data_IF_551795370491
#
_entry.id   IF_551795370491
#
_cell.length_a   1.000
_cell.length_b   1.000
_cell.length_c   1.000
_cell.angle_alpha   90.00
_cell.angle_beta   90.00
_cell.angle_gamma   90.00
#
_symmetry.space_group_name_H-M   'P 1'
#
loop_
_entity.id
_entity.type
_entity.pdbx_description
1 polymer ?
#
# COMPACT_ATOMS: atom_id res chain seq x y z
N UNK A 1 40.36 -27.54 -20.27
CA UNK A 1 39.15 -27.69 -21.47
C UNK A 1 38.25 -26.81 -20.58
N UNK A 2 37.30 -25.97 -21.42
CA UNK A 2 36.55 -24.69 -21.07
C UNK A 2 35.17 -25.34 -21.11
N UNK A 3 34.66 -25.57 -20.31
CA UNK A 3 32.94 -26.02 -19.89
C UNK A 3 32.29 -24.31 -19.96
N UNK A 4 32.19 -23.69 -21.10
CA UNK A 4 31.74 -22.68 -21.27
C UNK A 4 29.68 -23.11 -20.98
N UNK A 5 29.68 -22.49 -19.87
CA UNK A 5 28.11 -21.92 -19.21
C UNK A 5 27.29 -21.42 -20.22
N UNK A 6 26.61 -21.97 -21.08
CA UNK A 6 25.92 -20.84 -21.94
C UNK A 6 24.54 -20.55 -21.17
N UNK A 7 24.76 -19.95 -20.40
CA UNK A 7 23.34 -19.37 -19.42
C UNK A 7 22.55 -18.98 -21.32
N UNK A 8 21.84 -19.50 -21.37
CA UNK A 8 20.49 -19.21 -22.27
C UNK A 8 19.55 -18.29 -21.34
N UNK A 9 20.07 -16.89 -22.16
CA UNK A 9 19.29 -15.53 -21.70
C UNK A 9 17.98 -15.35 -22.51
N UNK A 10 17.15 -16.80 -21.65
CA UNK A 10 15.60 -16.90 -22.46
C UNK A 10 15.09 -15.63 -21.79
N UNK A 11 15.05 -14.62 -23.52
CA UNK A 11 14.56 -13.44 -23.59
C UNK A 11 12.80 -13.56 -22.82
N UNK A 12 13.07 -12.75 -22.01
CA UNK A 12 11.49 -12.49 -20.96
C UNK A 12 11.09 -12.02 -21.75
N UNK A 13 9.51 -12.22 -22.39
CA UNK A 13 8.52 -11.01 -23.12
C UNK A 13 8.99 -9.88 -22.47
N UNK A 14 8.68 -10.15 -20.89
CA UNK A 14 8.36 -8.90 -20.11
C UNK A 14 9.22 -8.52 -19.18
N UNK A 15 9.65 -7.65 -18.56
CA UNK A 15 10.21 -6.98 -17.23
C UNK A 15 10.25 -7.63 -16.28
N UNK A 16 11.67 -8.88 -15.96
CA UNK A 16 12.03 -9.12 -15.37
C UNK A 16 13.02 -8.19 -13.51
N UNK A 17 12.61 -8.73 -12.43
CA UNK A 17 13.50 -8.47 -11.51
C UNK A 17 14.84 -8.79 -11.50
N UNK A 18 16.13 -7.98 -11.64
CA UNK A 18 17.26 -8.70 -11.63
C UNK A 18 17.85 -9.85 -10.94
N UNK A 19 18.96 -10.78 -10.96
CA UNK A 19 18.76 -12.23 -10.49
C UNK A 19 19.20 -11.40 -8.71
N UNK A 20 20.41 -10.73 -8.69
CA UNK A 20 20.17 -10.17 -7.50
C UNK A 20 19.44 -9.99 -6.39
N UNK A 21 18.54 -8.67 -7.56
CA UNK A 21 17.12 -8.36 -6.02
C UNK A 21 16.06 -9.29 -5.94
N UNK A 22 16.00 -10.50 -6.85
CA UNK A 22 15.18 -11.73 -6.78
C UNK A 22 15.62 -12.14 -5.54
N UNK A 23 16.93 -12.81 -5.64
CA UNK A 23 17.41 -13.28 -4.32
C UNK A 23 17.33 -13.04 -3.12
N UNK A 24 17.15 -11.72 -2.99
CA UNK A 24 16.66 -10.90 -1.88
C UNK A 24 15.33 -10.77 -1.14
N UNK A 25 14.43 -11.00 -2.38
CA UNK A 25 13.10 -10.74 -2.33
C UNK A 25 12.63 -12.43 -1.66
N UNK A 26 13.22 -13.10 -2.81
CA UNK A 26 13.01 -14.69 -2.19
C UNK A 26 13.44 -15.11 -0.36
N UNK A 27 14.55 -14.08 -0.57
CA UNK A 27 15.10 -13.85 1.33
C UNK A 27 13.88 -13.66 2.11
N UNK A 28 13.38 -12.36 1.73
CA UNK A 28 12.39 -11.79 2.79
C UNK A 28 10.69 -12.64 2.41
N UNK A 29 11.02 -13.19 1.55
CA UNK A 29 9.20 -14.29 1.66
C UNK A 29 8.37 -13.66 0.52
N UNK A 30 9.09 -13.08 -0.34
CA UNK A 30 8.63 -12.07 -1.76
C UNK A 30 8.02 -13.84 -2.98
N UNK A 31 7.17 -13.83 -3.60
CA UNK A 31 6.51 -14.47 -4.79
C UNK A 31 6.68 -13.45 -5.71
N UNK A 32 7.17 -14.05 -7.07
CA UNK A 32 7.88 -12.98 -8.30
C UNK A 32 7.45 -13.41 -8.92
N UNK A 33 7.04 -12.54 -9.91
CA UNK A 33 6.82 -12.86 -11.04
C UNK A 33 6.92 -11.65 -11.81
N UNK A 34 8.02 -11.54 -13.03
CA UNK A 34 8.25 -10.70 -13.80
C UNK A 34 9.05 -9.65 -13.35
N UNK A 35 7.58 -8.37 -13.49
CA UNK A 35 8.05 -6.79 -12.86
C UNK A 35 6.64 -6.88 -11.27
N UNK A 36 5.97 -8.14 -11.26
CA UNK A 36 4.91 -7.96 -9.88
C UNK A 36 5.42 -8.92 -8.76
N UNK A 37 5.36 -8.28 -7.56
CA UNK A 37 5.45 -9.34 -6.27
C UNK A 37 4.74 -9.43 -6.00
N UNK A 38 4.53 -10.48 -4.67
CA UNK A 38 3.36 -10.65 -3.61
C UNK A 38 3.89 -11.40 -2.76
N UNK A 39 3.49 -11.15 -1.32
CA UNK A 39 3.54 -11.28 -0.01
C UNK A 39 2.24 -11.93 1.00
N UNK A 40 3.04 -12.73 2.06
CA UNK A 40 1.80 -12.91 2.57
C UNK A 40 2.52 -12.07 4.12
N UNK A 41 1.06 -10.93 3.96
CA UNK A 41 1.40 -10.08 5.29
C UNK A 41 1.45 -10.52 6.40
N UNK A 42 2.22 -9.79 7.32
CA UNK A 42 1.95 -10.26 9.02
C UNK A 42 1.01 -10.87 9.69
N UNK A 43 -0.12 -10.09 9.40
CA UNK A 43 -1.28 -10.13 9.92
C UNK A 43 -1.82 -11.41 9.62
N UNK A 44 -1.87 -11.47 7.70
CA UNK A 44 -2.13 -12.94 7.18
C UNK A 44 -1.65 -13.86 8.11
N UNK A 45 -0.42 -14.47 8.06
CA UNK A 45 0.20 -15.28 8.99
C UNK A 45 -0.25 -15.70 10.75
N UNK A 46 -0.96 -14.24 11.67
CA UNK A 46 -1.72 -14.35 12.75
C UNK A 46 -2.71 -14.97 12.37
N UNK A 47 -3.51 -14.17 11.72
CA UNK A 47 -4.72 -14.96 11.00
C UNK A 47 -4.98 -16.30 11.17
N UNK A 48 -4.34 -16.97 10.67
CA UNK A 48 -4.03 -18.57 9.84
C UNK A 48 -3.68 -19.19 11.51
N UNK A 49 -2.84 -18.57 12.74
CA UNK A 49 -2.96 -19.21 13.90
C UNK A 49 -3.94 -18.84 14.72
N UNK A 50 -5.13 -17.92 14.48
CA UNK A 50 -6.34 -17.42 15.36
C UNK A 50 -5.54 -16.23 16.28
N UNK A 51 -4.39 -15.79 16.09
CA UNK A 51 -3.70 -14.80 16.74
C UNK A 51 -3.84 -13.40 16.80
N UNK A 52 -5.09 -12.87 16.15
CA UNK A 52 -5.81 -11.79 15.63
C UNK A 52 -6.08 -11.50 14.41
N UNK A 53 -6.86 -10.34 13.69
CA UNK A 53 -6.69 -9.80 12.32
C UNK A 53 -6.07 -8.47 12.20
N UNK A 54 -6.02 -7.77 11.23
CA UNK A 54 -5.48 -6.64 11.12
C UNK A 54 -6.01 -5.29 11.32
N UNK A 55 -5.60 -4.08 11.84
CA UNK A 55 -6.29 -3.28 11.97
C UNK A 55 -7.21 -2.62 11.19
N UNK A 56 -7.12 -2.81 9.82
CA UNK A 56 -8.79 -2.88 8.65
C UNK A 56 -9.66 -3.83 8.67
N UNK A 57 -9.33 -5.12 9.37
CA UNK A 57 -10.31 -5.80 9.56
C UNK A 57 -11.28 -5.06 10.65
N UNK A 58 -10.92 -4.18 11.65
CA UNK A 58 -11.62 -3.48 12.46
C UNK A 58 -12.14 -2.31 12.00
N UNK A 59 -11.83 -1.24 10.97
CA UNK A 59 -12.07 -0.67 10.74
C UNK A 59 -13.14 -0.38 9.51
N UNK A 60 -12.99 -1.53 8.87
CA UNK A 60 -13.70 -1.50 7.71
C UNK A 60 -14.13 -2.87 7.03
N UNK A 61 -13.90 -3.70 7.93
CA UNK A 61 -14.46 -5.03 7.94
C UNK A 61 -14.18 -6.18 7.25
N UNK A 62 -12.85 -5.91 6.61
CA UNK A 62 -12.24 -6.80 5.71
C UNK A 62 -11.73 -8.28 6.08
N UNK A 63 -11.88 -9.48 5.75
CA UNK A 63 -10.96 -10.64 6.10
C UNK A 63 -9.94 -10.51 6.15
N UNK A 64 -9.07 -10.66 6.95
CA UNK A 64 -7.24 -10.30 6.65
C UNK A 64 -6.78 -11.57 5.92
N UNK A 65 -7.44 -12.89 6.85
CA UNK A 65 -6.69 -13.80 5.84
C UNK A 65 -7.15 -14.11 4.32
N UNK A 66 -7.85 -13.31 3.62
CA UNK A 66 -8.44 -13.36 2.15
C UNK A 66 -7.75 -12.18 1.47
N UNK A 67 -6.92 -11.33 2.11
CA UNK A 67 -6.53 -10.72 1.15
C UNK A 67 -5.21 -10.90 0.40
N UNK A 68 -4.61 -10.62 -0.51
CA UNK A 68 -3.72 -10.70 -1.08
C UNK A 68 -2.63 -9.38 -1.36
N UNK A 69 -2.03 -9.26 -0.48
CA UNK A 69 -1.17 -7.68 -0.40
C UNK A 69 -0.10 -7.96 -1.66
N UNK A 70 -0.26 -7.24 -2.88
CA UNK A 70 0.71 -7.19 -4.04
C UNK A 70 0.92 -6.04 -4.86
N UNK A 71 1.35 -6.11 -5.84
CA UNK A 71 2.25 -5.24 -6.86
C UNK A 71 2.78 -5.53 -7.86
N UNK A 72 1.65 -4.63 -8.47
CA UNK A 72 2.14 -4.69 -10.59
C UNK A 72 3.76 -4.35 -10.80
N UNK A 73 4.35 -3.22 -9.95
CA UNK A 73 5.37 -2.32 -10.03
C UNK A 73 6.38 -2.92 -8.91
N UNK A 74 7.11 -3.84 -8.74
CA UNK A 74 6.98 -4.16 -7.43
C UNK A 74 8.72 -3.73 -7.18
N UNK A 75 9.41 -3.62 -8.07
CA UNK A 75 11.06 -2.69 -8.25
C UNK A 75 11.02 -1.21 -8.80
N UNK A 76 9.55 -0.47 -9.17
CA UNK A 76 9.54 0.93 -9.45
C UNK A 76 8.89 1.53 -8.37
N UNK A 77 9.43 3.02 -8.28
CA UNK A 77 9.08 4.12 -7.38
C UNK A 77 9.76 4.94 -7.85
N UNK A 78 9.43 6.81 -7.69
CA UNK A 78 9.91 7.57 -8.25
C UNK A 78 10.63 8.25 -6.37
N UNK A 79 10.16 7.67 -5.31
CA UNK A 79 10.05 8.22 -4.09
C UNK A 79 11.98 7.27 -3.56
N UNK A 80 12.26 7.99 -2.40
CA UNK A 80 13.74 7.67 -1.90
C UNK A 80 13.37 7.17 -0.29
N UNK A 81 12.15 7.05 0.02
CA UNK A 81 11.77 7.53 1.49
C UNK A 81 12.58 6.77 2.39
N UNK A 82 12.81 7.98 3.55
CA UNK A 82 13.73 7.20 4.79
C UNK A 82 12.98 5.94 5.48
N UNK A 83 11.71 5.95 5.27
CA UNK A 83 11.21 4.96 6.38
C UNK A 83 10.78 3.84 5.53
N UNK A 84 11.19 3.86 4.23
CA UNK A 84 10.46 2.75 3.05
C UNK A 84 11.43 1.29 3.97
N UNK A 85 10.59 0.15 4.48
CA UNK A 85 11.57 -1.08 4.36
C UNK A 85 11.77 -1.54 3.19
N UNK A 86 11.67 -0.84 1.62
CA UNK A 86 12.12 -2.09 0.76
C UNK A 86 13.46 -1.12 0.76
N UNK A 87 14.30 -2.52 -0.36
CA UNK A 87 15.19 -1.96 -0.91
C UNK A 87 15.55 -1.09 -2.26
N UNK A 88 14.99 0.48 -1.89
CA UNK A 88 14.94 1.28 -2.75
C UNK A 88 16.33 1.52 -3.30
N UNK A 89 17.43 1.64 -3.06
CA UNK A 89 18.15 1.54 -3.64
C UNK A 89 18.77 0.73 -5.02
N UNK A 90 17.74 0.12 -5.56
CA UNK A 90 17.32 -0.85 -6.56
C UNK A 90 15.96 -0.51 -7.52
N UNK A 91 15.65 0.83 -7.22
CA UNK A 91 14.72 1.34 -7.69
C UNK A 91 15.82 2.20 -8.92
N UNK A 92 16.16 1.39 -10.13
CA UNK A 92 16.87 2.36 -11.60
C UNK A 92 15.89 3.53 -12.04
N UNK A 93 14.78 2.22 -12.57
CA UNK A 93 13.92 3.06 -14.00
C UNK A 93 12.41 3.67 -13.26
N UNK A 94 12.77 4.96 -13.89
CA UNK A 94 11.80 6.04 -13.58
C UNK A 94 10.24 5.84 -14.85
N UNK A 95 10.00 5.33 -15.60
CA UNK A 95 9.04 4.40 -16.25
C UNK A 95 8.74 3.30 -16.41
N UNK A 96 7.98 2.78 -16.70
CA UNK A 96 7.34 0.73 -17.48
C UNK A 96 7.16 1.21 -18.77
N UNK A 97 7.78 0.67 -19.41
CA UNK A 97 7.36 0.76 -20.89
C UNK A 97 6.51 0.22 -21.63
N UNK A 98 5.21 0.27 -21.49
CA UNK A 98 3.67 -0.20 -22.13
C UNK A 98 4.06 -1.70 -22.69
N UNK A 99 5.03 -1.56 -23.61
CA UNK A 99 4.74 -2.91 -24.61
C UNK A 99 5.41 -4.30 -23.69
N UNK A 100 6.58 -3.54 -22.80
CA UNK A 100 7.37 -4.86 -21.94
C UNK A 100 6.65 -4.89 -20.37
N UNK A 101 5.68 -4.97 -19.90
CA UNK A 101 4.80 -4.87 -18.85
C UNK A 101 3.60 -6.49 -19.04
N UNK A 102 3.65 -7.21 -17.86
CA UNK A 102 2.97 -8.58 -17.66
C UNK A 102 1.35 -7.69 -18.11
N UNK A 103 0.43 -8.40 -18.95
CA UNK A 103 -0.87 -7.64 -18.77
C UNK A 103 -1.78 -8.32 -17.78
N UNK A 104 -3.03 -7.77 -16.91
CA UNK A 104 -3.43 -7.86 -15.91
C UNK A 104 -3.95 -9.39 -15.89
N UNK A 105 -4.54 -10.20 -16.71
CA UNK A 105 -4.64 -11.86 -16.73
C UNK A 105 -3.48 -12.46 -16.35
N UNK A 106 -2.38 -12.29 -17.36
CA UNK A 106 -0.94 -12.78 -16.64
C UNK A 106 -0.37 -12.89 -15.22
N UNK A 107 -0.55 -11.21 -14.84
CA UNK A 107 -0.10 -10.84 -13.84
C UNK A 107 -0.61 -11.39 -12.69
N UNK A 108 -1.95 -11.35 -12.41
CA UNK A 108 -2.36 -11.58 -11.35
C UNK A 108 -2.69 -13.39 -11.11
N UNK A 109 -2.62 -13.94 -12.45
CA UNK A 109 -2.59 -15.45 -12.50
C UNK A 109 -0.94 -16.39 -11.82
N UNK A 110 -0.41 -15.62 -12.11
CA UNK A 110 1.52 -15.67 -11.97
C UNK A 110 1.31 -15.53 -10.52
N UNK A 111 0.89 -14.25 -9.85
CA UNK A 111 1.21 -14.03 -8.26
C UNK A 111 0.12 -14.67 -7.68
N UNK A 112 -0.95 -14.88 -8.10
CA UNK A 112 -1.67 -16.24 -7.51
C UNK A 112 -1.27 -17.56 -7.44
N UNK A 113 -0.32 -17.71 -8.37
CA UNK A 113 0.49 -18.72 -8.51
C UNK A 113 1.52 -18.79 -7.09
N UNK A 114 2.60 -17.71 -7.03
CA UNK A 114 3.31 -17.51 -6.22
C UNK A 114 2.83 -17.65 -5.13
N UNK A 115 1.77 -17.02 -4.51
CA UNK A 115 0.73 -16.50 -3.34
C UNK A 115 0.74 -18.13 -2.92
N UNK A 116 0.41 -19.38 -3.60
CA UNK A 116 -0.73 -20.02 -2.80
C UNK A 116 0.92 -21.60 -2.60
N UNK A 117 2.14 -21.15 -3.49
CA UNK A 117 3.31 -21.57 -2.56
C UNK A 117 3.27 -21.26 -1.41
N UNK A 118 3.30 -19.99 -1.11
CA UNK A 118 3.74 -19.10 0.20
C UNK A 118 2.71 -19.64 1.18
N UNK A 119 1.83 -20.01 0.82
CA UNK A 119 0.84 -20.44 1.61
C UNK A 119 0.54 -21.59 2.10
N UNK A 120 0.65 -22.62 1.09
CA UNK A 120 1.33 -24.40 0.99
C UNK A 120 3.10 -24.36 1.92
N UNK A 121 3.43 -23.76 2.37
CA UNK A 121 4.06 -23.70 3.55
C UNK A 121 3.86 -23.50 4.79
N UNK A 122 2.45 -23.14 4.96
CA UNK A 122 1.77 -22.99 6.12
C UNK A 122 0.72 -24.89 6.64
N UNK A 123 0.55 -25.65 6.01
CA UNK A 123 -0.40 -26.47 6.34
C UNK A 123 0.15 -27.35 6.81
N UNK A 124 1.51 -27.31 7.25
CA UNK A 124 2.19 -28.12 8.15
C UNK A 124 2.41 -28.03 9.17
N UNK A 125 1.80 -27.25 9.92
CA UNK A 125 1.77 -26.51 11.60
C UNK A 125 0.56 -26.37 11.69
N UNK A 126 0.40 -27.87 13.15
CA UNK A 126 -1.34 -27.77 13.73
C UNK A 126 -1.52 -27.02 14.34
N UNK A 127 -0.69 -25.60 14.50
CA UNK A 127 -1.56 -24.35 14.87
C UNK A 127 -2.52 -24.01 14.27
N UNK A 128 -2.27 -23.85 13.18
CA UNK A 128 -3.21 -23.48 12.12
C UNK A 128 -4.37 -23.80 11.50
N UNK A 129 -5.09 -23.08 11.68
CA UNK A 129 -6.23 -23.51 10.97
C UNK A 129 -6.40 -23.31 9.65
N UNK A 130 -6.81 -24.45 9.20
CA UNK A 130 -7.05 -25.01 7.65
C UNK A 130 -7.94 -24.77 7.00
N UNK A 131 -9.26 -24.30 7.64
CA UNK A 131 -10.23 -23.38 6.97
C UNK A 131 -9.72 -22.25 6.40
N UNK A 132 -9.07 -21.61 7.44
CA UNK A 132 -8.38 -20.65 6.83
C UNK A 132 -7.49 -20.29 5.88
N UNK A 133 -6.74 -21.36 5.76
CA UNK A 133 -5.78 -21.58 5.08
C UNK A 133 -6.03 -22.15 3.70
N UNK A 134 -7.36 -22.74 3.58
CA UNK A 134 -8.22 -23.05 2.33
C UNK A 134 -9.18 -21.54 1.62
N UNK A 135 -9.46 -21.01 2.51
CA UNK A 135 -10.26 -19.87 2.26
C UNK A 135 -9.46 -18.83 1.99
N UNK A 136 -7.75 -19.21 2.47
CA UNK A 136 -6.72 -17.57 1.80
C UNK A 136 -6.32 -17.68 0.46
N UNK A 137 -6.40 -19.55 -0.01
CA UNK A 137 -5.99 -19.48 -1.65
C UNK A 137 -7.04 -18.95 -2.73
N UNK A 138 -7.94 -18.53 -2.61
CA UNK A 138 -8.86 -17.79 -2.92
C UNK A 138 -9.51 -16.17 -2.65
N UNK A 139 -8.29 -15.29 -2.83
CA UNK A 139 -8.84 -14.09 -2.27
C UNK A 139 -10.20 -13.05 -2.30
N UNK A 140 -10.51 -12.73 -1.18
CA UNK A 140 -11.69 -11.35 -2.05
C UNK A 140 -11.46 -10.07 -1.50
N UNK A 141 -9.93 -9.45 -1.40
CA UNK A 141 -9.42 -8.18 -1.23
C UNK A 141 -7.93 -8.46 -1.91
N UNK A 142 -8.22 -7.23 -2.64
CA UNK A 142 -6.81 -7.04 -3.64
C UNK A 142 -6.45 -5.57 -3.23
N UNK A 143 -4.81 -6.02 -2.53
CA UNK A 143 -3.73 -4.93 -1.76
C UNK A 143 -3.42 -4.58 -2.65
N UNK A 144 -3.17 -3.70 -3.58
CA UNK A 144 -2.54 -3.25 -4.39
C UNK A 144 -1.02 -2.36 -4.02
N UNK A 145 -0.85 -2.53 -2.86
CA UNK A 145 0.05 -1.61 -2.21
C UNK A 145 1.33 -2.58 -0.83
N UNK A 146 1.99 -3.40 -1.99
CA UNK A 146 3.33 -4.29 -1.33
C UNK A 146 4.68 -3.40 -1.90
N UNK A 147 5.64 -3.78 -2.57
CA UNK A 147 6.21 -2.64 -2.95
C UNK A 147 6.27 -2.09 -4.16
N UNK A 148 7.12 -1.13 -4.37
CA UNK A 148 7.11 0.02 -5.30
C UNK A 148 5.49 1.07 -5.46
N UNK A 149 6.05 1.94 -6.87
CA UNK A 149 4.73 2.68 -6.76
C UNK A 149 3.92 2.19 -8.05
N UNK A 150 2.49 1.80 -7.82
CA UNK A 150 1.46 0.51 -8.22
C UNK A 150 1.11 1.64 -9.60
N UNK A 151 0.99 3.03 -9.55
CA UNK A 151 0.58 4.21 -10.27
C UNK A 151 1.71 4.12 -11.57
N UNK A 152 2.75 3.26 -11.55
CA UNK A 152 3.94 3.51 -13.16
C UNK A 152 3.22 2.18 -13.61
N UNK A 153 2.32 1.01 -13.43
CA UNK A 153 2.08 0.09 -13.91
C UNK A 153 1.22 0.93 -15.39
N UNK A 154 1.33 1.02 -16.64
CA UNK A 154 0.51 1.76 -17.63
C UNK A 154 -0.69 0.82 -17.89
N UNK A 155 -0.89 -0.41 -17.39
CA UNK A 155 -2.18 -1.12 -17.55
C UNK A 155 -2.99 -0.95 -16.09
N UNK A 156 -2.60 -0.41 -15.38
CA UNK A 156 -3.48 -0.08 -14.00
C UNK A 156 -4.88 -0.05 -13.94
N UNK A 157 -5.59 0.61 -14.88
CA UNK A 157 -6.91 0.84 -14.62
C UNK A 157 -7.66 -0.90 -15.74
N UNK A 158 -7.18 -1.01 -16.59
CA UNK A 158 -7.47 -2.94 -16.86
C UNK A 158 -7.07 -3.88 -15.92
N UNK A 159 -6.32 -3.73 -14.86
CA UNK A 159 -5.47 -4.45 -14.00
C UNK A 159 -7.12 -4.05 -12.71
N UNK A 160 -7.51 -3.27 -12.11
CA UNK A 160 -8.78 -3.04 -11.21
C UNK A 160 -9.63 -3.53 -12.07
N UNK A 161 -9.87 -3.30 -13.05
CA UNK A 161 -11.12 -3.82 -14.09
C UNK A 161 -11.33 -5.65 -13.92
N UNK A 162 -9.91 -5.91 -14.28
CA UNK A 162 -9.68 -7.26 -14.13
C UNK A 162 -10.60 -8.14 -12.69
N UNK A 163 -9.97 -7.72 -11.83
CA UNK A 163 -9.70 -7.49 -10.00
C UNK A 163 -11.03 -7.60 -9.74
N UNK A 164 -11.81 -6.80 -10.16
CA UNK A 164 -13.24 -6.73 -10.00
C UNK A 164 -14.66 -7.28 -10.32
N UNK A 165 -14.20 -8.25 -11.66
CA UNK A 165 -14.35 -9.38 -12.26
C UNK A 165 -14.43 -10.13 -11.68
N UNK A 166 -13.24 -10.90 -10.99
CA UNK A 166 -13.26 -12.44 -10.42
C UNK A 166 -14.42 -12.13 -9.42
N UNK A 167 -14.87 -13.39 -9.31
CA UNK A 167 -16.68 -13.60 -9.12
C UNK A 167 -16.03 -13.56 -7.09
N UNK A 168 -14.75 -13.69 -6.09
CA UNK A 168 -14.66 -13.26 -5.07
C UNK A 168 -14.26 -12.39 -4.51
N UNK A 169 -13.82 -11.49 -5.74
CA UNK A 169 -13.89 -9.97 -5.09
C UNK A 169 -14.75 -9.41 -4.42
N UNK A 170 -14.01 -8.74 -3.31
CA UNK A 170 -15.02 -8.18 -2.44
C UNK A 170 -14.58 -6.40 -2.35
N UNK A 171 -13.11 -6.38 -2.31
CA UNK A 171 -12.86 -5.15 -2.56
C UNK A 171 -11.52 -4.81 -3.17
N UNK A 172 -10.98 -3.87 -3.63
CA UNK A 172 -9.82 -3.78 -4.08
C UNK A 172 -9.08 -2.44 -3.60
N UNK A 173 -7.78 -2.45 -3.26
CA UNK A 173 -7.44 -1.12 -2.38
C UNK A 173 -6.14 -0.90 -3.35
N UNK A 174 -5.83 0.42 -3.60
CA UNK A 174 -4.50 0.86 -4.16
C UNK A 174 -3.98 2.19 -3.18
N UNK A 175 -3.03 1.87 -3.31
CA UNK A 175 -2.14 2.63 -2.42
C UNK A 175 -1.25 3.53 -3.42
N UNK A 176 -1.09 4.82 -3.63
CA UNK A 176 -0.46 5.65 -4.05
C UNK A 176 0.35 6.46 -3.21
N UNK A 177 1.73 6.55 -3.97
CA UNK A 177 2.82 7.81 -3.29
C UNK A 177 2.20 9.22 -3.95
N UNK A 178 1.19 8.57 -4.99
CA UNK A 178 0.91 10.08 -5.94
C UNK A 178 1.16 11.03 -6.82
N UNK A 179 2.60 10.49 -7.24
CA UNK A 179 4.09 11.53 -8.02
C UNK A 179 2.84 11.05 -9.83
N UNK A 180 2.15 10.08 -9.92
CA UNK A 180 1.13 10.10 -10.99
C UNK A 180 0.35 10.50 -11.11
N UNK A 181 -0.49 11.79 -10.80
CA UNK A 181 -1.41 12.42 -11.43
C UNK A 181 -2.61 12.06 -11.96
N UNK A 182 -1.76 11.75 -13.64
CA UNK A 182 -2.32 11.15 -15.14
C UNK A 182 -2.97 10.05 -14.96
N UNK A 183 -2.11 8.87 -14.48
CA UNK A 183 -2.86 7.47 -13.65
C UNK A 183 -4.18 7.92 -13.13
N UNK A 184 -4.01 8.84 -12.59
CA UNK A 184 -5.29 9.00 -11.17
C UNK A 184 -6.28 9.35 -12.42
N UNK A 185 -6.29 10.02 -13.31
CA UNK A 185 -6.83 10.87 -13.87
C UNK A 185 -7.68 9.91 -14.86
N UNK A 186 -6.53 8.92 -15.26
CA UNK A 186 -7.15 7.64 -16.33
C UNK A 186 -7.77 6.70 -15.44
N UNK A 187 -7.41 6.35 -14.51
CA UNK A 187 -9.05 5.59 -13.55
C UNK A 187 -9.88 6.28 -13.42
N UNK A 188 -10.23 7.48 -13.04
CA UNK A 188 -11.32 7.93 -13.30
C UNK A 188 -12.00 8.25 -14.56
N UNK A 189 -11.38 8.45 -15.75
CA UNK A 189 -11.99 8.84 -17.22
C UNK A 189 -12.44 7.26 -17.72
N UNK A 190 -11.54 6.45 -17.26
CA UNK A 190 -12.02 5.10 -17.48
C UNK A 190 -12.63 3.84 -16.37
N UNK A 191 -13.13 4.42 -16.09
CA UNK A 191 -14.22 3.46 -14.61
C UNK A 191 -13.71 2.86 -13.96
N UNK A 192 -12.33 2.68 -13.74
CA UNK A 192 -11.45 2.17 -13.08
C UNK A 192 -10.90 2.06 -11.73
N UNK A 193 -11.52 3.36 -10.92
CA UNK A 193 -11.25 3.52 -9.39
C UNK A 193 -11.38 1.98 -8.27
N UNK A 194 -10.30 1.83 -7.72
CA UNK A 194 -10.73 0.81 -6.62
C UNK A 194 -11.89 1.16 -6.17
N UNK A 195 -12.21 -0.07 -4.93
CA UNK A 195 -13.23 0.59 -3.76
C UNK A 195 -12.65 1.02 -3.02
N UNK A 196 -11.38 0.97 -2.62
CA UNK A 196 -10.82 2.45 -1.47
C UNK A 196 -9.53 2.65 -1.98
N UNK A 197 -9.07 4.09 -2.61
CA UNK A 197 -7.96 4.91 -2.86
C UNK A 197 -7.24 5.75 -1.57
N UNK A 198 -5.83 4.77 -1.80
CA UNK A 198 -5.09 5.26 -0.53
C UNK A 198 -4.31 6.87 -1.26
N UNK A 199 -4.11 7.49 -0.93
CA UNK A 199 -2.84 8.47 -1.00
C UNK A 199 -1.88 8.23 0.68
N UNK A 200 -0.55 8.32 0.24
CA UNK A 200 0.14 8.26 0.80
C UNK A 200 0.42 9.41 1.66
N UNK A 201 0.54 9.98 2.73
CA UNK A 201 1.00 11.39 2.87
C UNK A 201 2.44 11.02 4.00
N UNK A 202 3.68 12.05 4.19
CA UNK A 202 4.04 11.87 5.31
C UNK A 202 4.79 13.42 5.43
N UNK A 203 3.77 14.20 4.93
CA UNK A 203 4.90 15.51 4.78
C UNK A 203 3.42 16.70 4.62
N UNK A 204 3.32 17.91 5.33
CA UNK A 204 2.15 18.94 5.43
C UNK A 204 3.08 19.66 3.97
N UNK A 205 4.29 19.82 3.99
CA UNK A 205 4.87 20.84 3.08
C UNK A 205 5.77 20.52 2.29
N UNK A 206 6.80 21.57 1.38
CA UNK A 206 7.25 21.00 0.45
C UNK A 206 8.63 20.19 1.35
N UNK A 207 9.27 21.37 2.30
CA UNK A 207 10.60 20.85 2.69
C UNK A 207 10.60 19.39 3.43
N UNK A 208 9.09 18.93 4.21
CA UNK A 208 8.99 17.70 5.05
C UNK A 208 9.17 16.62 3.92
N UNK A 209 8.42 17.33 2.59
CA UNK A 209 8.55 16.09 1.62
C UNK A 209 9.58 15.88 1.03
N UNK A 210 10.64 16.57 0.41
CA UNK A 210 11.92 16.50 0.65
C UNK A 210 12.93 15.62 1.56
N UNK A 211 12.46 16.50 2.61
CA UNK A 211 13.63 15.35 3.86
C UNK A 211 12.70 13.95 3.89
N UNK A 212 11.53 14.03 4.11
CA UNK A 212 10.74 12.41 4.22
C UNK A 212 10.99 11.09 3.38
N UNK A 213 10.14 11.92 1.58
CA UNK A 213 10.53 11.07 0.45
C UNK A 213 11.30 10.99 0.03
N UNK A 214 12.46 11.81 -0.21
CA UNK A 214 13.51 12.04 -1.15
C UNK A 214 13.07 11.58 -2.31
N UNK A 215 12.19 12.36 -3.44
CA UNK A 215 11.64 12.24 -4.46
C UNK A 215 12.93 12.04 -6.10
N UNK A 216 12.46 11.70 -6.92
CA UNK A 216 13.60 11.70 -7.65
C UNK A 216 13.35 13.33 -8.69
N UNK A 217 11.79 13.19 -8.80
CA UNK A 217 11.14 14.13 -9.83
C UNK A 217 11.78 15.44 -8.66
N UNK A 218 12.38 16.29 -9.77
CA UNK A 218 11.89 18.06 -9.07
C UNK A 218 10.58 18.22 -8.82
N UNK A 219 9.50 18.40 -9.52
CA UNK A 219 8.05 18.68 -9.81
C UNK A 219 7.53 17.91 -8.89
N UNK A 220 7.82 17.00 -7.66
CA UNK A 220 7.29 15.87 -7.19
C UNK A 220 6.30 16.58 -6.17
N UNK A 221 6.58 17.59 -5.39
CA UNK A 221 5.74 17.98 -4.88
C UNK A 221 4.68 18.81 -5.64
N UNK A 222 4.49 19.42 -6.66
CA UNK A 222 3.48 19.87 -7.35
C UNK A 222 2.38 18.53 -8.05
N UNK A 223 3.52 17.56 -8.38
CA UNK A 223 2.29 16.30 -8.66
C UNK A 223 1.53 15.72 -7.69
N UNK A 224 2.53 15.36 -6.65
CA UNK A 224 1.80 15.20 -5.12
C UNK A 224 0.04 15.81 -4.64
N UNK A 225 0.75 17.17 -4.73
CA UNK A 225 -0.55 18.01 -4.55
C UNK A 225 -1.73 18.01 -5.71
N UNK A 226 -1.52 17.50 -6.66
CA UNK A 226 -2.58 17.80 -8.20
C UNK A 226 -3.47 16.34 -7.79
N UNK A 227 -2.38 15.29 -7.35
CA UNK A 227 -3.10 13.94 -6.64
C UNK A 227 -4.03 14.31 -5.68
N UNK A 228 -3.48 15.08 -4.47
CA UNK A 228 -4.22 15.56 -3.18
C UNK A 228 -5.81 16.24 -3.63
N UNK A 229 -5.26 17.32 -4.52
CA UNK A 229 -6.78 17.89 -4.77
C UNK A 229 -8.31 17.30 -5.44
N UNK A 230 -7.21 16.04 -6.58
CA UNK A 230 -8.08 15.67 -7.18
C UNK A 230 -9.05 14.01 -6.49
N UNK A 231 -8.59 13.87 -4.79
CA UNK A 231 -9.54 13.26 -4.29
C UNK A 231 -10.53 13.10 -3.58
N UNK A 232 -10.49 15.00 -3.78
CA UNK A 232 -11.87 15.43 -3.08
C UNK A 232 -13.17 15.20 -4.57
N UNK A 233 -12.78 14.62 -5.48
CA UNK A 233 -13.50 14.77 -6.61
C UNK A 233 -13.93 13.28 -7.34
N UNK A 234 -13.07 12.06 -6.57
CA UNK A 234 -13.18 10.91 -7.16
C UNK A 234 -14.11 10.29 -7.04
N UNK A 235 -14.71 9.60 -7.68
CA UNK A 235 -16.12 9.13 -7.08
C UNK A 235 -16.13 7.58 -6.37
N UNK A 236 -15.45 7.29 -5.52
CA UNK A 236 -14.39 6.04 -4.72
C UNK A 236 -14.13 6.51 -3.30
N UNK A 237 -14.23 5.37 -2.44
CA UNK A 237 -13.63 5.74 -1.18
C UNK A 237 -12.35 6.07 -1.16
N UNK A 238 -11.83 7.45 -0.58
CA UNK A 238 -10.68 7.76 -0.33
C UNK A 238 -10.26 8.04 0.97
N UNK A 239 -8.95 7.72 0.99
CA UNK A 239 -8.18 7.84 2.31
C UNK A 239 -6.51 8.68 2.18
N UNK A 240 -6.43 9.29 2.89
CA UNK A 240 -5.03 9.99 3.64
C UNK A 240 -4.54 9.00 4.57
N UNK A 241 -3.23 8.52 3.87
CA UNK A 241 -2.48 7.38 4.93
C UNK A 241 -1.34 8.68 5.40
N UNK A 242 -1.67 9.21 7.04
CA UNK A 242 0.04 9.50 7.29
C UNK A 242 0.80 8.53 8.00
N UNK A 243 1.99 8.95 7.28
CA UNK A 243 3.01 7.38 8.19
C UNK A 243 4.11 9.08 9.32
N UNK A 244 3.78 8.66 10.69
CA UNK A 244 4.16 9.41 11.91
C UNK A 244 5.64 9.00 12.05
N UNK A 245 7.10 9.98 12.19
CA UNK A 245 7.98 9.35 12.29
C UNK A 245 8.82 10.92 13.51
N UNK A 246 9.07 10.23 14.44
CA UNK A 246 9.16 10.90 15.58
C UNK A 246 10.71 12.03 14.76
N UNK A 247 10.56 13.12 15.22
CA UNK A 247 11.62 13.76 14.99
C UNK A 247 11.71 13.90 13.57
N UNK A 248 10.67 13.93 12.02
CA UNK A 248 10.39 13.79 10.98
C UNK A 248 9.24 15.13 10.78
N UNK A 249 8.31 14.57 11.26
CA UNK A 249 7.18 15.28 10.59
C UNK A 249 5.75 14.96 11.51
N UNK A 250 6.30 14.80 12.89
CA UNK A 250 4.92 15.07 13.39
C UNK A 250 5.43 16.55 14.69
N UNK A 251 5.78 16.81 14.18
CA UNK A 251 5.85 17.83 15.79
C UNK A 251 4.47 18.84 15.94
N UNK A 252 4.59 19.57 16.55
CA UNK A 252 3.15 20.58 17.35
C UNK A 252 3.65 21.48 15.98
N UNK A 253 4.25 22.32 15.66
CA UNK A 253 4.40 23.34 14.39
C UNK A 253 3.46 22.83 13.59
N UNK A 254 3.80 21.40 12.78
CA UNK A 254 3.67 21.18 11.62
C UNK A 254 2.16 20.87 11.72
N UNK A 255 1.12 20.58 12.62
CA UNK A 255 0.36 20.25 12.89
C UNK A 255 -1.11 21.14 12.21
N UNK A 256 -0.83 22.80 11.84
CA UNK A 256 -1.85 23.76 11.93
C UNK A 256 -1.67 23.36 9.56
N UNK A 257 -0.41 23.13 9.73
CA UNK A 257 -0.22 22.91 8.05
C UNK A 257 -0.88 21.34 7.85
N UNK A 258 -1.01 20.05 8.31
CA UNK A 258 -1.51 19.42 8.18
C UNK A 258 -2.49 19.43 8.20
N UNK A 259 -3.66 20.24 8.93
CA UNK A 259 -4.74 20.46 9.35
C UNK A 259 -5.35 21.01 8.34
N UNK A 260 -4.66 21.98 7.23
CA UNK A 260 -5.13 22.54 6.03
C UNK A 260 -4.98 21.55 4.85
N UNK A 261 -3.97 21.01 5.07
CA UNK A 261 -4.11 19.89 3.81
C UNK A 261 -5.12 19.16 3.96
N UNK A 262 -5.61 18.46 5.23
CA UNK A 262 -6.47 17.33 5.22
C UNK A 262 -7.60 18.06 4.80
N UNK A 263 -8.00 19.26 5.44
CA UNK A 263 -8.96 20.36 4.69
C UNK A 263 -9.39 20.39 3.38
N UNK A 264 -8.55 20.38 2.51
CA UNK A 264 -8.14 20.70 0.69
C UNK A 264 -8.47 19.42 0.11
N UNK A 265 -7.67 18.59 0.84
CA UNK A 265 -8.25 16.83 0.28
C UNK A 265 -9.10 16.20 0.35
N UNK A 266 -10.27 16.98 1.05
CA UNK A 266 -11.54 16.64 1.72
C UNK A 266 -11.72 14.83 1.36
N UNK A 267 -10.77 14.27 1.81
CA UNK A 267 -10.66 12.33 1.97
C UNK A 267 -11.70 12.26 2.88
N UNK A 268 -12.51 10.69 2.72
CA UNK A 268 -13.30 10.52 3.26
C UNK A 268 -12.80 9.88 4.65
N UNK A 269 -11.64 9.44 4.86
CA UNK A 269 -10.62 8.91 6.13
C UNK A 269 -9.75 9.50 6.40
N UNK A 270 -8.60 9.88 7.49
CA UNK A 270 -7.31 9.82 7.77
C UNK A 270 -6.83 8.56 8.23
N UNK A 271 -6.20 8.11 7.94
CA UNK A 271 -5.39 7.02 8.80
C UNK A 271 -4.07 7.57 9.05
N UNK A 272 -4.03 7.97 10.76
CA UNK A 272 -2.74 8.30 11.37
C UNK A 272 -1.71 7.60 11.99
N UNK A 273 -0.94 6.86 11.23
CA UNK A 273 -0.20 5.50 11.86
C UNK A 273 1.11 6.16 12.27
N UNK A 274 1.81 5.21 13.63
CA UNK A 274 3.06 5.39 14.04
C UNK A 274 4.10 4.45 12.72
N UNK A 275 5.09 5.27 12.48
CA UNK A 275 6.37 4.06 11.18
C UNK A 275 6.66 2.72 12.55
N UNK A 276 7.06 1.91 11.86
CA UNK A 276 7.26 0.73 12.28
C UNK A 276 8.54 0.25 11.82
N UNK A 277 9.69 0.30 13.15
CA UNK A 277 11.20 -0.46 12.54
C UNK A 277 11.14 -1.54 12.12
N UNK A 278 11.12 -1.71 10.70
CA UNK A 278 11.35 -3.46 9.95
C UNK A 278 11.70 -3.22 8.71
N UNK A 279 12.63 -4.46 8.51
CA UNK A 279 12.95 -4.26 7.15
C UNK A 279 14.37 -3.36 6.58
N UNK A 280 14.22 -2.68 5.63
CA UNK A 280 15.79 -1.70 4.90
C UNK A 280 15.33 -0.31 5.60
N UNK A 281 14.55 0.07 6.19
CA UNK A 281 13.96 1.47 7.19
C UNK A 281 15.06 1.51 8.59
N UNK A 282 15.46 0.33 9.08
CA UNK A 282 16.05 -0.17 10.09
C UNK A 282 17.66 0.01 9.85
N UNK A 283 17.97 0.54 8.72
CA UNK A 283 19.46 1.04 8.34
C UNK A 283 19.58 2.76 8.41
N UNK A 284 18.17 3.07 8.49
CA UNK A 284 18.30 4.92 7.89
C UNK A 284 17.58 5.03 9.27
N UNK A 285 16.51 4.59 10.01
CA UNK A 285 15.90 5.24 11.07
C UNK A 285 16.21 4.19 12.10
N UNK A 286 16.03 4.77 13.68
CA UNK A 286 16.46 4.36 14.82
C UNK A 286 15.14 3.59 15.26
N UNK A 287 14.93 2.51 16.50
CA UNK A 287 13.73 2.12 16.69
C UNK A 287 12.90 3.11 17.54
N UNK A 288 13.65 4.29 17.91
CA UNK A 288 12.98 5.28 18.76
C UNK A 288 12.58 6.29 17.90
N UNK A 289 12.57 6.36 16.67
CA UNK A 289 11.91 7.14 15.78
C UNK A 289 10.44 6.64 15.36
N UNK A 290 10.05 5.60 15.91
CA UNK A 290 8.80 5.15 16.06
C UNK A 290 8.02 6.20 17.06
N UNK A 291 6.80 6.25 16.85
CA UNK A 291 5.87 6.76 18.17
C UNK A 291 5.35 5.81 18.88
N UNK A 292 5.22 6.29 20.46
CA UNK A 292 4.16 5.27 21.05
C UNK A 292 2.78 5.77 20.50
N UNK A 293 1.65 4.85 21.73
CA UNK A 293 -0.11 5.11 21.05
C UNK A 293 -0.22 6.05 21.53
N UNK A 294 0.37 6.85 22.75
CA UNK A 294 -0.21 7.82 23.22
C UNK A 294 -0.01 9.06 22.51
N UNK A 295 1.48 9.19 21.67
CA UNK A 295 1.79 10.10 20.68
C UNK A 295 0.86 10.44 19.23
N UNK A 296 0.52 8.79 18.96
CA UNK A 296 -0.53 9.38 18.05
C UNK A 296 -1.83 9.38 18.11
N UNK A 297 -2.41 9.36 19.44
CA UNK A 297 -3.67 9.63 20.29
C UNK A 297 -3.43 11.29 19.86
N UNK A 298 -2.23 11.62 20.45
CA UNK A 298 -2.30 12.86 20.71
C UNK A 298 -2.62 13.88 18.99
N UNK A 299 -1.61 13.63 18.36
CA UNK A 299 -1.28 14.18 17.40
C UNK A 299 -2.42 14.05 16.31
N UNK A 300 -3.20 12.94 16.28
CA UNK A 300 -4.53 12.79 15.61
C UNK A 300 -5.81 13.45 16.29
N UNK A 301 -5.48 14.12 17.72
CA UNK A 301 -6.47 14.41 18.57
C UNK A 301 -6.38 15.79 17.99
N UNK A 302 -5.32 16.56 17.78
CA UNK A 302 -5.16 18.03 17.98
C UNK A 302 -5.39 18.45 16.10
N UNK A 303 -4.70 17.28 15.58
CA UNK A 303 -5.42 17.36 13.60
C UNK A 303 -6.49 17.52 13.48
N UNK A 304 -7.27 16.26 14.34
CA UNK A 304 -9.04 16.77 14.42
C UNK A 304 -9.60 17.67 14.85
N UNK A 305 -9.20 18.50 16.01
CA UNK A 305 -9.43 19.78 16.44
C UNK A 305 -9.36 21.08 15.68
N UNK A 306 -8.17 20.82 15.01
CA UNK A 306 -7.72 21.88 14.06
C UNK A 306 -8.03 21.99 12.86
N UNK A 307 -8.53 20.78 12.28
CA UNK A 307 -9.66 20.26 10.87
C UNK A 307 -10.91 20.96 10.97
N UNK A 308 -11.31 20.93 11.97
CA UNK A 308 -12.80 21.59 11.98
C UNK A 308 -14.16 20.54 11.24
N UNK A 309 -13.28 19.56 10.54
CA UNK A 309 -14.72 18.87 9.45
C UNK A 309 -13.88 17.02 10.06
N UNK A 310 -13.19 16.83 10.95
CA UNK A 310 -12.76 15.13 11.23
C UNK A 310 -12.92 14.82 12.32
N UNK A 311 -13.34 13.94 12.65
CA UNK A 311 -13.78 13.20 14.34
C UNK A 311 -12.91 12.33 14.03
N UNK A 312 -12.15 11.68 15.27
CA UNK A 312 -11.72 10.43 15.74
C UNK A 312 -12.54 9.14 15.45
N UNK A 313 -12.72 8.38 14.53
CA UNK A 313 -13.39 7.37 14.27
C UNK A 313 -13.67 6.27 15.39
N UNK A 314 -11.59 5.12 15.24
CA UNK A 314 -11.49 4.59 16.02
C UNK A 314 -9.58 4.49 15.94
N UNK A 315 -9.42 3.61 16.81
CA UNK A 315 -8.06 3.43 17.00
C UNK A 315 -7.58 1.59 16.49
N UNK A 316 -6.40 1.57 16.85
CA UNK A 316 -5.87 0.10 16.80
C UNK A 316 -4.27 0.28 17.98
N UNK A 317 -4.48 -0.16 18.63
CA UNK A 317 -3.27 0.05 19.95
C UNK A 317 -1.82 -0.65 19.21
N UNK A 318 -2.75 -2.17 18.91
CA UNK A 318 -1.19 -2.91 18.62
C UNK A 318 -0.26 -2.74 16.96
N UNK A 319 -1.14 -1.89 16.33
CA UNK A 319 -0.70 -1.43 14.94
C UNK A 319 -0.41 0.01 14.71
N UNK A 320 -0.52 1.04 16.40
CA UNK A 320 -0.33 2.03 16.70
C UNK A 320 -0.74 2.96 15.73
N UNK A 321 -2.26 3.13 15.32
CA UNK A 321 -2.58 4.05 14.20
C UNK A 321 -4.43 4.81 14.71
N UNK A 322 -4.82 5.42 14.29
CA UNK A 322 -6.01 6.33 14.55
C UNK A 322 -6.65 6.14 13.34
N UNK A 323 -8.24 6.41 13.13
CA UNK A 323 -8.55 6.31 11.77
C UNK A 323 -9.33 7.97 11.92
N UNK A 324 -9.27 9.15 11.21
CA UNK A 324 -10.44 9.82 11.63
C UNK A 324 -11.54 9.64 10.22
N UNK A 325 -12.80 10.34 10.75
CA UNK A 325 -13.75 10.21 9.67
C UNK A 325 -14.51 11.57 9.45
N UNK A 326 -14.07 12.11 7.85
CA UNK A 326 -14.99 13.26 7.45
C UNK A 326 -16.12 13.51 7.75
N UNK A 327 -16.80 14.51 8.53
CA UNK A 327 -18.20 15.01 8.97
C UNK A 327 -19.19 15.60 7.73
N UNK A 328 -18.19 16.26 7.36
CA UNK A 328 -18.75 17.21 5.88
C UNK A 328 -19.05 16.19 4.59
N UNK A 329 -18.09 15.16 4.36
CA UNK A 329 -18.19 14.41 3.42
C UNK A 329 -18.09 12.82 3.90
N UNK A 330 -19.20 12.35 4.62
CA UNK A 330 -19.36 11.55 5.37
C UNK A 330 -19.87 9.64 4.75
N UNK A 331 -19.33 8.84 4.81
CA UNK A 331 -19.51 7.83 4.38
C UNK A 331 -18.76 6.72 5.10
N UNK A 332 -20.09 5.80 4.90
CA UNK A 332 -20.24 4.48 6.46
C UNK A 332 -18.41 3.49 6.21
N UNK A 333 -18.03 3.42 7.56
CA UNK A 333 -16.89 2.88 7.69
C UNK A 333 -16.57 1.49 7.13
N UNK A 334 -17.62 0.71 6.68
CA UNK A 334 -17.75 -0.76 6.40
C UNK A 334 -17.57 -0.80 4.71
N UNK A 335 -17.07 -1.64 3.78
CA UNK A 335 -17.26 -1.76 3.20
C UNK A 335 -18.50 -2.44 2.63
N UNK A 336 -19.08 -2.30 1.15
CA UNK A 336 -20.82 -2.60 1.30
C UNK A 336 -20.94 -3.87 1.27
N UNK A 337 -19.59 -4.88 0.50
CA UNK A 337 -19.36 -6.02 0.21
C UNK A 337 -19.46 -6.98 1.90
N UNK A 338 -19.76 -6.44 2.82
CA UNK A 338 -20.06 -6.76 4.34
C UNK A 338 -20.71 -6.15 5.09
N UNK A 339 -21.59 -5.13 5.02
CA UNK A 339 -22.65 -4.22 5.41
C UNK A 339 -23.89 -5.31 5.48
N UNK A 340 -24.13 -6.19 5.05
CA UNK A 340 -25.34 -6.95 4.82
C UNK A 340 -24.55 -8.35 5.50
N UNK A 341 -23.52 -8.73 6.21
CA UNK A 341 -22.65 -9.92 6.84
C UNK A 341 -22.41 -9.60 8.63
N UNK A 342 -23.02 -8.47 8.94
CA UNK A 342 -22.76 -8.26 10.34
C UNK A 342 -24.50 -8.35 11.33
#
# INVERSE_FOLDING_TARGET
MSCSGETMEVSSEFIQIKPMILNQLKKAKYGVSDHGTVELCHWTKKSFRNEGDCYKHKFYGISTHRCMEFSPAGMFCENRCVYCWRPMEFYSAMKMPPDKVAPPDVIVTNLIGERRKLIMGHYGDSRKDEKKLDESLLPNHYAISLSGEPTMYPQLPQLIKYLKKLPTTKSVFLVTNGQEPDMLQRLHDEDALPTQLYLSTNAPNYEIFQLVNRPKYEDAWERWNTSLEMLSKLDTRTVLRITLIRNYNCSDELIPEYAEMIRRSNVHFIEAKSYMHVGRSTNRLEHSDMLEMSEVRYFSLELAKQSKIFSIMDESEISRILVLQNQKRFMDRWIAAYANTN
#
